data_IF_970806486903
#
_entry.id   IF_970806486903
#
_cell.length_a   1.000
_cell.length_b   1.000
_cell.length_c   1.000
_cell.angle_alpha   90.00
_cell.angle_beta   90.00
_cell.angle_gamma   90.00
#
_symmetry.space_group_name_H-M   'P 1'
#
loop_
_entity.id
_entity.type
_entity.pdbx_description
1 polymer ?
#
# COMPACT_ATOMS: atom_id res chain seq x y z
N UNK A 1 10.97 -22.36 -16.26
CA UNK A 1 10.14 -20.60 -15.56
C UNK A 1 10.54 -19.58 -16.12
N UNK A 2 9.29 -19.29 -17.19
CA UNK A 2 10.11 -17.96 -18.03
C UNK A 2 10.26 -17.12 -16.89
N UNK A 3 11.44 -15.92 -16.94
CA UNK A 3 11.44 -14.95 -16.21
C UNK A 3 10.27 -13.95 -16.39
N UNK A 4 9.53 -13.43 -15.71
CA UNK A 4 8.83 -12.15 -15.90
C UNK A 4 9.72 -11.03 -15.97
N UNK A 5 9.91 -10.59 -17.64
CA UNK A 5 10.50 -9.89 -17.31
C UNK A 5 10.16 -8.00 -16.83
N UNK A 6 8.91 -8.38 -16.49
CA UNK A 6 9.02 -6.95 -15.21
C UNK A 6 10.04 -7.24 -13.92
N UNK A 7 9.77 -8.11 -13.49
CA UNK A 7 10.97 -8.74 -12.39
C UNK A 7 12.04 -8.54 -12.51
N UNK A 8 12.33 -8.95 -13.75
CA UNK A 8 13.57 -8.62 -14.30
C UNK A 8 14.39 -6.80 -14.39
N UNK A 9 13.34 -6.38 -14.94
CA UNK A 9 13.58 -4.94 -15.24
C UNK A 9 13.65 -4.19 -13.85
N UNK A 10 12.68 -4.69 -12.58
CA UNK A 10 12.65 -4.39 -11.56
C UNK A 10 13.68 -4.85 -10.61
N UNK A 11 14.62 -5.96 -11.01
CA UNK A 11 15.92 -6.28 -9.79
C UNK A 11 15.06 -7.01 -9.29
N UNK A 12 13.91 -7.41 -9.36
CA UNK A 12 13.14 -9.09 -8.86
C UNK A 12 13.38 -10.16 -9.01
N UNK A 13 13.82 -10.39 -9.70
CA UNK A 13 14.13 -11.89 -10.51
C UNK A 13 14.60 -13.00 -9.42
N UNK A 14 15.29 -12.62 -8.55
CA UNK A 14 15.57 -13.44 -7.28
C UNK A 14 14.56 -13.77 -6.91
N UNK A 15 14.41 -14.75 -6.31
CA UNK A 15 13.57 -15.52 -5.02
C UNK A 15 14.68 -15.84 -3.94
N UNK A 16 14.69 -14.52 -3.80
CA UNK A 16 15.45 -13.98 -2.30
C UNK A 16 14.77 -13.65 -0.86
N UNK A 17 14.66 -14.37 0.31
CA UNK A 17 14.17 -14.00 1.33
C UNK A 17 15.38 -12.96 1.86
N UNK A 18 15.32 -12.11 2.47
CA UNK A 18 13.89 -11.29 2.80
C UNK A 18 13.48 -10.80 1.28
N UNK A 19 12.29 -10.16 1.51
CA UNK A 19 11.71 -9.16 0.06
C UNK A 19 12.52 -8.44 -0.24
N UNK A 20 13.03 -8.15 -1.58
CA UNK A 20 14.04 -7.39 -2.47
C UNK A 20 13.83 -5.93 -2.16
N UNK A 21 12.48 -5.47 -1.63
CA UNK A 21 12.00 -4.30 -1.36
C UNK A 21 12.24 -3.85 0.36
N UNK A 22 12.12 -4.67 0.93
CA UNK A 22 12.67 -4.35 2.57
C UNK A 22 13.34 -3.40 2.78
N UNK A 23 12.77 -2.56 3.55
CA UNK A 23 13.56 -1.15 4.04
C UNK A 23 13.95 -0.27 3.02
N UNK A 24 12.99 -0.66 1.93
CA UNK A 24 13.13 0.59 1.14
C UNK A 24 11.89 1.44 0.46
N UNK A 25 12.38 2.53 0.21
CA UNK A 25 10.68 3.33 -0.50
C UNK A 25 10.96 3.22 -1.62
N UNK A 26 9.97 2.60 -2.74
CA UNK A 26 9.91 2.76 -3.99
C UNK A 26 8.65 3.72 -4.69
N UNK A 27 8.92 4.58 -5.53
CA UNK A 27 8.03 5.36 -6.34
C UNK A 27 8.15 5.44 -7.35
N UNK A 28 6.39 4.96 -8.14
CA UNK A 28 6.29 4.77 -9.56
C UNK A 28 5.62 6.21 -10.12
N UNK A 29 6.64 7.03 -11.15
CA UNK A 29 6.09 7.81 -11.67
C UNK A 29 5.52 7.49 -13.07
N UNK A 30 4.78 8.01 -13.02
CA UNK A 30 4.06 8.10 -14.68
C UNK A 30 3.48 9.05 -15.52
N UNK A 31 3.35 9.09 -16.65
CA UNK A 31 2.38 9.61 -17.32
C UNK A 31 1.32 9.76 -18.00
N UNK A 32 0.47 10.90 -17.90
CA UNK A 32 -0.97 10.69 -18.23
C UNK A 32 -0.97 9.37 -19.44
N UNK A 33 -0.24 9.85 -20.74
CA UNK A 33 -0.45 8.29 -21.56
C UNK A 33 -0.22 7.26 -21.21
N UNK A 34 1.05 7.20 -20.35
CA UNK A 34 1.71 5.92 -20.10
C UNK A 34 1.25 5.30 -18.61
N UNK A 35 0.40 4.72 -17.96
CA UNK A 35 0.07 4.81 -16.76
C UNK A 35 0.63 3.54 -16.03
N UNK A 36 1.46 3.99 -15.00
CA UNK A 36 2.19 3.00 -14.23
C UNK A 36 1.74 1.93 -13.35
N UNK A 37 -0.09 2.21 -13.05
CA UNK A 37 -0.47 1.53 -12.43
C UNK A 37 -0.37 0.10 -12.69
N UNK A 38 -0.28 -0.86 -13.61
CA UNK A 38 0.57 -1.96 -13.72
C UNK A 38 1.70 -2.89 -12.96
N UNK A 39 2.92 -1.71 -12.92
CA UNK A 39 4.15 -2.05 -11.65
C UNK A 39 2.79 -1.57 -10.79
N UNK A 40 2.30 -1.43 -10.17
CA UNK A 40 2.28 -1.16 -8.74
C UNK A 40 0.90 -2.39 -8.85
N UNK A 41 0.16 -2.75 -9.51
CA UNK A 41 -0.61 -4.20 -9.30
C UNK A 41 0.62 -5.75 -9.29
N UNK A 42 1.54 -5.66 -10.05
CA UNK A 42 2.48 -6.44 -9.99
C UNK A 42 3.27 -6.24 -8.76
N UNK A 43 3.69 -5.27 -7.85
CA UNK A 43 4.62 -5.10 -6.87
C UNK A 43 3.26 -5.53 -5.91
N UNK A 44 1.84 -5.15 -5.56
CA UNK A 44 0.78 -5.80 -4.79
C UNK A 44 0.45 -7.68 -5.25
N UNK A 45 0.68 -7.71 -6.69
CA UNK A 45 0.54 -9.58 -6.74
C UNK A 45 1.47 -9.97 -5.93
N UNK A 46 3.05 -9.52 -5.75
CA UNK A 46 4.02 -9.88 -5.75
C UNK A 46 4.51 -10.12 -4.16
N UNK A 47 4.16 -8.77 -3.33
CA UNK A 47 4.24 -9.05 -1.90
C UNK A 47 3.41 -9.87 -1.27
N UNK A 48 1.95 -10.41 -2.24
CA UNK A 48 1.00 -11.36 -1.50
C UNK A 48 1.09 -12.84 -2.43
N UNK A 49 2.75 -12.70 -2.98
CA UNK A 49 3.03 -14.44 -2.96
C UNK A 49 2.57 -15.18 -2.28
N UNK A 50 2.33 -16.82 -2.16
CA UNK A 50 2.63 -17.62 -1.02
C UNK A 50 4.08 -18.08 -1.16
N UNK A 51 4.75 -17.75 -1.59
CA UNK A 51 5.92 -18.14 -0.92
C UNK A 51 6.69 -17.00 -0.48
N UNK A 52 5.88 -15.47 -0.09
CA UNK A 52 6.52 -14.60 0.77
C UNK A 52 5.89 -14.79 2.12
N UNK A 53 6.45 -14.00 3.04
CA UNK A 53 5.62 -14.08 4.49
C UNK A 53 4.95 -12.84 4.79
N UNK A 54 5.08 -12.11 3.67
CA UNK A 54 5.12 -10.50 3.45
C UNK A 54 3.30 -10.50 3.99
N UNK A 55 3.34 -9.13 5.02
CA UNK A 55 2.01 -8.08 5.00
C UNK A 55 1.95 -7.26 4.58
N UNK A 56 0.77 -6.78 3.44
CA UNK A 56 0.43 -5.89 2.95
C UNK A 56 -0.56 -4.95 3.38
N UNK A 57 -0.23 -3.57 3.44
CA UNK A 57 -1.26 -2.52 3.70
C UNK A 57 -1.23 -1.56 2.38
N UNK A 58 -2.40 -2.14 2.28
CA UNK A 58 -3.02 -1.17 1.11
C UNK A 58 -4.30 -0.03 1.07
N UNK A 59 -3.51 1.25 1.23
CA UNK A 59 -4.33 2.87 0.83
C UNK A 59 -4.52 3.02 -0.85
N UNK A 60 -5.87 3.03 -0.90
CA UNK A 60 -6.27 3.65 -1.76
C UNK A 60 -7.22 4.77 -2.29
N UNK A 61 -6.78 5.49 -2.66
CA UNK A 61 -7.33 7.00 -3.22
C UNK A 61 -7.86 7.00 -4.52
N UNK A 62 -7.72 5.84 -5.46
CA UNK A 62 -8.16 6.37 -7.00
C UNK A 62 -9.65 4.92 -7.32
N UNK A 63 -9.63 4.14 -6.14
CA UNK A 63 -10.26 3.37 -7.01
C UNK A 63 -10.84 1.97 -5.75
N UNK A 64 -11.95 2.07 -5.69
CA UNK A 64 -12.78 0.91 -4.80
C UNK A 64 -11.99 -0.27 -4.68
N UNK A 65 -11.74 -1.40 -3.56
CA UNK A 65 -11.38 -2.90 -3.77
C UNK A 65 -12.25 -3.50 -4.55
N UNK A 66 -12.66 -3.42 -5.01
CA UNK A 66 -13.75 -4.22 -6.17
C UNK A 66 -12.65 -3.96 -7.74
N UNK A 67 -12.08 -3.20 -7.66
CA UNK A 67 -11.43 -2.46 -8.93
C UNK A 67 -9.88 -3.37 -8.64
N UNK A 68 -9.12 -3.63 -7.54
CA UNK A 68 -8.20 -4.28 -7.57
C UNK A 68 -8.67 -5.54 -7.16
N UNK A 69 -9.38 -6.16 -6.88
CA UNK A 69 -9.49 -7.14 -7.03
C UNK A 69 -9.63 -7.85 -8.00
N UNK A 70 -10.68 -7.39 -8.42
CA UNK A 70 -10.68 -7.67 -10.32
C UNK A 70 -9.28 -8.08 -11.34
N UNK A 71 -8.84 -6.85 -10.76
CA UNK A 71 -7.25 -6.80 -11.66
C UNK A 71 -6.20 -8.37 -11.01
N UNK A 72 -6.46 -8.24 -9.69
CA UNK A 72 -5.28 -9.30 -9.25
C UNK A 72 -6.09 -10.22 -9.27
N UNK A 73 -7.28 -10.68 -9.10
CA UNK A 73 -7.49 -11.98 -9.93
C UNK A 73 -7.53 -12.21 -11.24
N UNK A 74 -7.45 -11.20 -12.07
CA UNK A 74 -6.93 -12.29 -13.40
C UNK A 74 -5.92 -11.98 -13.69
N UNK A 75 -4.58 -11.77 -12.70
CA UNK A 75 -2.89 -11.98 -12.25
C UNK A 75 -2.91 -13.45 -11.74
N UNK A 76 -4.18 -13.97 -11.23
CA UNK A 76 -3.92 -15.16 -10.37
C UNK A 76 -3.79 -14.81 -8.71
N UNK A 77 -4.24 -13.91 -8.26
CA UNK A 77 -4.38 -13.32 -6.65
C UNK A 77 -5.54 -13.17 -6.16
N UNK A 78 -5.94 -13.70 -5.74
CA UNK A 78 -7.61 -13.32 -4.79
C UNK A 78 -7.35 -12.84 -3.42
N UNK A 79 -7.48 -11.20 -3.37
CA UNK A 79 -7.51 -10.18 -2.43
C UNK A 79 -8.39 -10.77 -1.71
N UNK A 80 -9.14 -11.34 -1.43
CA UNK A 80 -10.11 -11.53 -0.65
C UNK A 80 -9.80 -12.92 0.68
N UNK A 81 -8.75 -13.75 -0.22
CA UNK A 81 -8.58 -14.69 0.22
C UNK A 81 -7.13 -14.56 1.42
N UNK A 82 -6.29 -13.27 0.63
CA UNK A 82 -5.47 -13.07 1.30
C UNK A 82 -6.06 -12.02 2.67
N UNK A 83 -7.03 -11.07 2.50
CA UNK A 83 -8.12 -10.38 3.54
C UNK A 83 -8.17 -11.55 4.84
N UNK A 84 -8.71 -12.43 4.37
CA UNK A 84 -9.11 -13.66 5.42
C UNK A 84 -8.14 -14.47 6.17
N UNK A 85 -6.70 -14.31 4.88
CA UNK A 85 -5.69 -14.30 6.12
C UNK A 85 -4.77 -13.87 6.91
N UNK A 86 -5.11 -12.67 6.81
CA UNK A 86 -4.48 -11.72 7.61
C UNK A 86 -3.34 -11.14 6.99
N UNK A 87 -2.95 -11.30 5.68
CA UNK A 87 -2.01 -10.84 5.15
C UNK A 87 -2.18 -9.72 4.03
N UNK A 88 -3.36 -9.21 3.88
CA UNK A 88 -3.78 -8.34 3.03
C UNK A 88 -4.66 -7.02 4.01
N UNK A 89 -4.65 -5.69 4.37
CA UNK A 89 -5.09 -4.80 4.64
C UNK A 89 -5.59 -4.24 3.74
N UNK A 90 -6.73 -3.40 3.42
CA UNK A 90 -7.43 -2.71 2.54
C UNK A 90 -7.77 -1.14 3.39
N UNK A 91 -7.32 -0.13 3.37
CA UNK A 91 -7.79 1.44 3.55
C UNK A 91 -8.40 1.83 2.12
N UNK A 92 -9.56 2.11 2.28
CA UNK A 92 -10.61 2.40 1.45
C UNK A 92 -10.89 4.25 1.90
N UNK A 93 -9.59 4.85 0.80
CA UNK A 93 -9.67 6.48 1.02
C UNK A 93 -10.96 7.12 0.52
N UNK A 94 -11.66 6.60 -0.56
CA UNK A 94 -12.62 7.11 -1.42
C UNK A 94 -13.81 7.14 -0.56
N UNK A 95 -13.87 6.48 0.56
CA UNK A 95 -14.45 6.21 1.94
C UNK A 95 -14.84 7.22 2.48
N UNK A 96 -13.43 7.88 2.83
CA UNK A 96 -13.14 9.32 3.69
C UNK A 96 -13.62 10.42 2.70
N UNK A 97 -14.61 10.64 3.17
CA UNK A 97 -15.21 11.36 2.67
C UNK A 97 -15.51 12.49 4.34
N UNK A 98 -14.77 13.50 4.48
CA UNK A 98 -14.80 14.40 5.63
C UNK A 98 -16.45 14.60 5.81
N UNK A 99 -17.31 14.17 7.14
CA UNK A 99 -18.27 14.30 7.57
C UNK A 99 -18.75 15.79 6.93
N UNK A 100 -19.53 15.33 6.02
CA UNK A 100 -20.54 16.43 5.59
C UNK A 100 -21.69 17.05 6.50
N UNK A 101 -21.09 18.10 7.84
CA UNK A 101 -21.54 18.19 8.86
C UNK A 101 -21.19 18.12 10.40
N UNK A 102 -20.33 19.45 10.78
CA UNK A 102 -20.49 19.85 12.35
C UNK A 102 -19.50 19.15 13.14
N UNK A 103 -18.50 18.36 12.93
CA UNK A 103 -17.51 18.47 13.48
C UNK A 103 -16.27 18.04 12.72
N UNK A 104 -15.75 19.54 13.09
CA UNK A 104 -14.09 19.33 11.72
C UNK A 104 -13.00 18.63 12.55
N UNK A 105 -13.05 17.68 11.37
CA UNK A 105 -11.77 16.88 10.93
C UNK A 105 -10.82 18.39 10.26
N UNK A 106 -10.23 18.67 10.63
CA UNK A 106 -9.03 19.06 10.20
C UNK A 106 -8.51 18.15 9.19
N UNK A 107 -7.71 18.80 7.80
CA UNK A 107 -6.86 17.34 6.94
C UNK A 107 -6.31 16.58 7.68
N UNK A 108 -5.16 17.06 8.61
CA UNK A 108 -4.16 17.08 9.61
C UNK A 108 -5.18 15.68 9.87
N UNK A 109 -6.04 15.84 10.49
CA UNK A 109 -6.96 14.79 11.78
C UNK A 109 -7.19 13.64 10.62
N UNK A 110 -7.36 13.79 9.44
CA UNK A 110 -7.52 12.70 8.26
C UNK A 110 -6.55 11.71 7.94
N UNK A 111 -5.18 12.23 7.88
CA UNK A 111 -4.33 11.21 7.94
C UNK A 111 -3.19 11.12 8.68
N UNK A 112 -3.84 11.70 10.47
CA UNK A 112 -3.38 11.15 11.83
C UNK A 112 -4.32 10.27 11.98
N UNK A 113 -5.45 10.49 11.65
CA UNK A 113 -6.71 9.10 11.83
C UNK A 113 -5.56 7.88 11.21
N UNK A 114 -5.90 8.28 10.02
CA UNK A 114 -5.19 6.55 8.84
C UNK A 114 -3.95 5.95 9.44
N UNK A 115 -2.96 6.76 9.72
CA UNK A 115 -1.78 6.37 10.45
C UNK A 115 -1.99 5.58 11.93
N UNK A 116 -2.82 6.21 12.83
CA UNK A 116 -3.34 5.80 13.42
C UNK A 116 -4.06 4.03 13.32
N UNK A 117 -4.91 4.27 12.06
CA UNK A 117 -5.15 2.76 12.14
C UNK A 117 -4.28 1.71 11.54
N UNK A 118 -3.24 2.20 10.59
CA UNK A 118 -2.39 1.55 10.06
C UNK A 118 -1.45 0.90 11.39
N UNK A 119 -1.42 1.78 12.55
CA UNK A 119 -0.27 1.43 13.84
C UNK A 119 -0.77 0.55 14.13
N UNK A 120 -2.01 0.60 14.54
CA UNK A 120 -3.29 -0.48 14.99
C UNK A 120 -3.69 -1.46 14.60
N UNK A 121 -3.52 -1.64 13.31
CA UNK A 121 -3.16 -2.87 12.17
C UNK A 121 -2.12 -3.80 12.55
N UNK A 122 -0.95 -3.19 12.30
CA UNK A 122 0.44 -3.56 12.75
C UNK A 122 0.61 -4.11 14.16
N UNK A 123 0.53 -3.13 14.79
CA UNK A 123 0.67 -3.95 16.66
C UNK A 123 0.04 -5.03 16.59
N UNK A 124 -1.34 -5.68 16.05
CA UNK A 124 -2.00 -6.40 16.31
C UNK A 124 -2.10 -7.26 15.41
N UNK A 125 -0.49 -7.63 14.72
CA UNK A 125 0.03 -8.75 14.00
C UNK A 125 0.85 -9.92 15.01
N UNK A 126 1.26 -11.14 14.80
CA UNK A 126 2.16 -11.55 15.14
C UNK A 126 3.60 -10.76 15.38
N UNK A 127 4.27 -10.77 16.14
CA UNK A 127 6.01 -10.33 16.13
C UNK A 127 6.45 -10.99 14.99
N UNK A 128 6.45 -12.10 14.39
CA UNK A 128 7.20 -12.35 13.23
C UNK A 128 6.31 -11.83 12.31
N UNK A 129 5.86 -11.28 11.94
CA UNK A 129 5.07 -11.08 10.34
C UNK A 129 5.71 -9.36 10.59
N UNK A 130 5.92 -8.54 11.65
CA UNK A 130 6.14 -7.72 11.42
C UNK A 130 7.36 -7.00 11.17
N UNK A 131 8.16 -7.94 10.57
CA UNK A 131 9.73 -7.60 10.20
C UNK A 131 9.16 -7.52 8.38
N UNK A 132 7.80 -8.17 8.22
CA UNK A 132 7.82 -8.01 6.49
C UNK A 132 6.60 -7.55 6.72
N UNK A 133 6.64 -6.54 6.61
CA UNK A 133 5.35 -5.57 6.26
C UNK A 133 5.66 -3.93 5.32
N UNK A 134 4.50 -4.55 4.05
CA UNK A 134 5.03 -3.63 3.21
C UNK A 134 3.57 -2.22 2.77
N UNK A 135 4.11 -1.07 3.05
CA UNK A 135 2.91 -0.31 3.24
C UNK A 135 3.20 -0.03 1.27
N UNK A 136 1.46 0.09 1.00
CA UNK A 136 1.62 0.44 -0.97
C UNK A 136 0.34 1.43 -0.88
N UNK A 137 0.71 2.57 -1.53
CA UNK A 137 -0.23 3.88 -1.53
C UNK A 137 -0.65 3.64 -3.16
N UNK A 138 -1.18 3.86 -3.61
CA UNK A 138 -2.25 4.33 -4.72
C UNK A 138 -1.55 5.98 -5.00
N UNK A 139 -1.52 6.81 -6.31
CA UNK A 139 -1.60 8.10 -6.55
C UNK A 139 -1.98 8.53 -5.54
N UNK A 140 -0.02 9.15 -5.28
CA UNK A 140 -0.21 9.97 -3.90
C UNK A 140 -0.50 11.66 -4.63
N UNK A 141 -0.92 11.80 -5.53
CA UNK A 141 -1.42 13.22 -5.93
C UNK A 141 -3.25 13.84 -5.23
N UNK A 142 -3.85 12.22 -5.22
CA UNK A 142 -4.94 12.32 -4.30
C UNK A 142 -4.64 12.55 -3.06
N UNK A 143 -3.64 11.84 -2.47
CA UNK A 143 -3.58 11.79 -1.14
C UNK A 143 -2.83 13.26 -0.59
N UNK A 144 -2.01 14.09 -1.70
CA UNK A 144 -2.35 15.76 -1.45
C UNK A 144 -3.52 16.26 -1.88
N UNK A 145 -4.02 15.86 -2.43
CA UNK A 145 -5.72 16.58 -2.15
C UNK A 145 -6.27 16.41 -1.54
N UNK A 146 -6.33 15.20 -0.50
CA UNK A 146 -6.90 14.95 0.79
C UNK A 146 -6.59 15.73 1.54
N UNK A 147 -5.39 15.81 1.73
CA UNK A 147 -4.33 17.04 2.85
C UNK A 147 -4.30 18.16 2.34
N UNK A 148 -5.60 18.69 1.94
CA UNK A 148 -5.92 19.68 0.94
C UNK A 148 -4.67 20.82 0.41
N UNK A 149 -3.61 20.01 -0.33
CA UNK A 149 -2.97 20.74 -1.00
C UNK A 149 -1.47 20.79 -0.10
N UNK A 150 -1.29 20.27 0.85
CA UNK A 150 -0.34 20.48 1.85
C UNK A 150 1.02 19.22 1.70
N UNK A 151 1.96 19.84 1.15
CA UNK A 151 2.61 18.30 0.50
C UNK A 151 3.48 18.11 1.92
N UNK A 152 3.69 18.95 2.99
CA UNK A 152 4.16 18.84 4.55
C UNK A 152 3.38 17.66 4.70
N UNK A 153 2.15 17.85 5.05
CA UNK A 153 1.46 16.47 5.53
C UNK A 153 1.36 14.90 5.12
N UNK A 154 1.35 15.38 3.79
CA UNK A 154 1.91 14.23 2.70
C UNK A 154 3.42 13.74 3.17
N UNK A 155 4.07 14.26 3.26
CA UNK A 155 5.78 14.27 3.09
C UNK A 155 5.62 13.64 4.98
N UNK A 156 5.20 14.24 6.30
CA UNK A 156 5.07 13.98 7.20
C UNK A 156 4.39 12.51 7.40
N UNK A 157 3.49 11.83 7.18
CA UNK A 157 2.50 10.70 6.80
C UNK A 157 3.31 9.75 6.07
N UNK A 158 4.02 9.75 5.09
CA UNK A 158 5.07 9.12 4.36
C UNK A 158 6.35 8.71 5.28
N UNK A 159 6.75 9.94 6.02
CA UNK A 159 7.85 9.36 7.10
C UNK A 159 7.69 8.58 8.56
N UNK A 160 6.05 9.33 8.85
CA UNK A 160 5.70 8.29 9.99
C UNK A 160 5.30 6.67 9.72
N UNK A 161 4.96 6.51 8.21
CA UNK A 161 4.72 4.89 7.74
C UNK A 161 6.23 4.32 7.70
N UNK A 162 7.36 5.44 7.18
CA UNK A 162 8.67 4.79 6.88
C UNK A 162 9.35 4.38 8.10
N UNK A 163 9.28 4.80 9.09
CA UNK A 163 9.74 4.91 10.60
C UNK A 163 8.88 3.43 10.88
N UNK A 164 7.59 3.49 11.29
CA UNK A 164 7.08 2.18 11.53
C UNK A 164 7.12 0.78 10.95
N UNK A 165 7.82 1.31 9.46
CA UNK A 165 8.26 -0.19 8.64
C UNK A 165 9.74 -0.08 9.01
N UNK A 166 10.10 0.40 9.87
CA UNK A 166 12.25 0.30 10.15
C UNK A 166 11.86 -0.03 11.47
N UNK A 167 10.84 0.21 12.51
CA UNK A 167 11.01 0.48 13.49
C UNK A 167 10.77 -1.60 14.20
N UNK A 168 10.49 -1.92 13.45
CA UNK A 168 9.93 -3.35 13.62
C UNK A 168 10.63 -4.31 12.48
#
# INVERSE_FOLDING_TARGET
RSSNLLDEALGLDQVIEPWPLRGRVVAIEDQVETSGSFVLHHLLKRSLSPNSSNVTIFIAFSQPFSHYDRILRKLGCNLVSQRDNSRFFFFDMLKLQCPDGDEGITPEGGLIALYGKIHKTISALPEISWKNVSIIIDDLSLMEVAANGSSDYVLDFLHYCRTLTSEF
#
